data_IF_367103054745
#
_entry.id   IF_367103054745
#
_cell.length_a   1.000
_cell.length_b   1.000
_cell.length_c   1.000
_cell.angle_alpha   90.00
_cell.angle_beta   90.00
_cell.angle_gamma   90.00
#
_symmetry.space_group_name_H-M   'P 1'
#
loop_
_entity.id
_entity.type
_entity.pdbx_description
1 polymer ?
#
# COMPACT_ATOMS: atom_id res chain seq x y z
N UNK A 1 2.58 -11.63 16.06
CA UNK A 1 1.48 -11.04 15.85
C UNK A 1 1.24 -10.12 14.77
N UNK A 2 0.37 -9.95 13.79
CA UNK A 2 0.80 -9.27 12.40
C UNK A 2 0.48 -8.15 12.98
N UNK A 3 0.60 -7.27 11.93
CA UNK A 3 0.57 -5.49 12.32
C UNK A 3 -0.98 -5.14 11.31
N UNK A 4 -1.63 -4.43 12.05
CA UNK A 4 -3.06 -4.48 10.86
C UNK A 4 -2.66 -2.79 10.92
N UNK A 5 -2.49 -2.02 9.23
CA UNK A 5 -2.36 -0.67 9.43
C UNK A 5 -2.70 -0.13 7.74
N UNK A 6 -3.17 1.27 7.78
CA UNK A 6 -3.39 1.57 6.79
C UNK A 6 -3.09 2.80 6.46
N UNK A 7 -3.03 3.16 4.94
CA UNK A 7 -2.38 4.39 4.70
C UNK A 7 -3.63 5.26 3.71
N UNK A 8 -4.08 6.36 3.73
CA UNK A 8 -4.55 6.88 2.45
C UNK A 8 -3.78 8.75 2.48
N UNK A 9 -4.16 8.87 1.13
CA UNK A 9 -3.99 10.75 0.67
C UNK A 9 -5.28 11.55 1.32
N UNK A 10 -4.84 12.42 2.38
CA UNK A 10 -5.53 13.54 3.00
C UNK A 10 -5.93 14.32 1.98
N UNK A 11 -7.01 14.24 1.67
CA UNK A 11 -8.13 15.67 0.93
C UNK A 11 -7.37 16.70 0.27
N UNK A 12 -6.98 17.28 1.14
CA UNK A 12 -6.55 18.80 1.19
C UNK A 12 -5.19 18.95 1.20
N UNK A 13 -4.35 18.47 1.59
CA UNK A 13 -2.53 18.40 1.40
C UNK A 13 -2.00 17.43 0.46
N UNK A 14 -2.59 16.03 0.27
CA UNK A 14 -2.27 15.20 -0.74
C UNK A 14 -1.13 14.45 0.04
N UNK A 15 -1.03 14.33 1.52
CA UNK A 15 -0.03 14.07 2.31
C UNK A 15 -0.35 12.90 2.69
N UNK A 16 0.19 11.25 3.16
CA UNK A 16 -0.17 10.10 3.39
C UNK A 16 -0.16 10.34 4.96
N UNK A 17 -1.43 9.65 5.27
CA UNK A 17 -1.98 9.99 6.86
C UNK A 17 -1.65 8.08 6.92
N UNK A 18 -1.04 7.65 7.99
CA UNK A 18 -1.14 6.24 8.72
C UNK A 18 -1.76 5.90 9.99
N UNK A 19 -2.29 4.89 10.00
CA UNK A 19 -2.84 4.41 11.13
C UNK A 19 -3.66 3.35 10.84
N UNK A 20 -4.97 3.77 11.25
CA UNK A 20 -6.50 2.69 11.50
C UNK A 20 -7.56 3.39 11.08
N UNK A 21 -7.75 2.57 9.77
CA UNK A 21 -9.19 3.04 9.11
C UNK A 21 -10.35 2.96 9.71
N UNK A 22 -11.45 4.05 9.42
CA UNK A 22 -12.80 4.41 9.35
C UNK A 22 -13.64 4.69 8.89
N UNK A 23 -14.97 4.29 8.99
CA UNK A 23 -15.70 4.89 7.89
C UNK A 23 -17.13 5.94 9.07
N UNK A 24 -17.11 7.10 8.63
CA UNK A 24 -18.32 7.74 8.93
C UNK A 24 -18.89 8.57 8.29
N UNK A 25 -20.45 8.24 8.31
CA UNK A 25 -21.53 8.86 7.41
C UNK A 25 -20.80 9.03 5.46
N UNK A 26 -20.47 7.89 5.30
CA UNK A 26 -19.62 7.90 3.98
C UNK A 26 -17.94 8.39 3.78
N UNK A 27 -17.78 9.17 5.02
CA UNK A 27 -16.57 9.76 4.58
C UNK A 27 -15.78 8.80 5.28
N UNK A 28 -14.40 8.69 4.64
CA UNK A 28 -13.42 7.62 4.59
C UNK A 28 -12.17 8.25 5.72
N UNK A 29 -11.70 7.97 6.58
CA UNK A 29 -10.81 8.36 7.56
C UNK A 29 -9.62 7.46 7.63
N UNK A 30 -8.16 7.96 8.21
CA UNK A 30 -7.59 7.10 8.83
C UNK A 30 -6.72 8.22 9.92
N UNK A 31 -7.04 7.71 11.01
CA UNK A 31 -6.55 7.83 12.10
C UNK A 31 -5.23 7.34 12.95
N UNK A 32 -4.62 8.34 13.22
CA UNK A 32 -3.28 7.58 14.21
C UNK A 32 -3.40 7.00 15.33
N UNK A 33 -4.44 7.05 15.62
CA UNK A 33 -4.81 6.33 17.36
C UNK A 33 -5.99 5.23 17.04
N UNK A 34 -5.59 4.46 18.01
CA UNK A 34 -6.25 2.65 17.49
C UNK A 34 -7.76 3.33 18.33
N UNK A 35 -8.12 4.01 19.15
CA UNK A 35 -9.34 4.55 19.47
C UNK A 35 -10.30 5.88 19.27
N UNK A 36 -11.19 5.48 18.27
CA UNK A 36 -11.69 7.01 17.83
C UNK A 36 -12.59 7.49 19.25
N UNK A 37 -11.96 8.71 19.56
CA UNK A 37 -12.19 9.50 20.49
C UNK A 37 -13.53 10.64 19.92
N UNK A 38 -15.01 10.47 20.32
CA UNK A 38 -15.68 11.51 19.71
C UNK A 38 -15.23 12.89 19.89
N UNK A 39 -14.85 12.92 21.02
CA UNK A 39 -14.73 14.78 21.13
C UNK A 39 -13.51 15.25 20.39
N UNK A 40 -12.86 14.85 19.61
CA UNK A 40 -12.19 15.00 18.90
C UNK A 40 -12.60 15.04 17.43
N UNK A 41 -12.34 16.34 16.83
CA UNK A 41 -12.18 16.60 14.97
C UNK A 41 -11.49 15.90 14.51
N UNK A 42 -11.97 14.99 13.87
CA UNK A 42 -11.28 13.80 12.46
C UNK A 42 -11.27 14.53 11.26
N UNK A 43 -11.97 15.70 10.92
CA UNK A 43 -11.98 16.52 9.77
C UNK A 43 -10.57 16.69 8.94
N UNK A 44 -9.12 16.65 9.41
CA UNK A 44 -7.97 16.51 9.12
C UNK A 44 -7.29 15.79 8.83
N UNK A 45 -8.29 13.94 9.24
CA UNK A 45 -8.06 12.86 8.96
C UNK A 45 -8.23 12.40 7.83
N UNK A 46 -9.49 13.01 6.97
CA UNK A 46 -10.30 12.59 5.91
C UNK A 46 -9.36 12.42 4.70
N UNK A 47 -9.79 11.33 4.39
CA UNK A 47 -8.59 10.99 3.07
C UNK A 47 -9.63 10.27 1.65
N UNK A 48 -8.84 10.55 0.21
CA UNK A 48 -9.27 9.59 -0.57
C UNK A 48 -9.73 8.57 -0.63
N UNK A 49 -11.23 7.90 -1.05
CA UNK A 49 -11.37 6.75 -0.85
C UNK A 49 -10.39 5.50 -1.79
N UNK A 50 -10.09 6.25 -3.17
CA UNK A 50 -9.42 5.40 -4.28
C UNK A 50 -7.49 4.98 -3.33
N UNK A 51 -7.05 6.16 -2.47
CA UNK A 51 -5.99 5.98 -2.32
C UNK A 51 -5.30 5.13 -0.68
N UNK A 52 -6.73 4.55 -0.37
CA UNK A 52 -6.83 3.74 0.95
C UNK A 52 -5.73 1.87 0.32
N UNK A 53 -4.84 2.19 1.30
CA UNK A 53 -4.17 0.79 1.25
C UNK A 53 -3.62 0.49 2.02
N UNK A 54 -3.63 -0.98 2.71
CA UNK A 54 -3.15 -2.12 3.69
C UNK A 54 -1.51 -1.92 3.49
N UNK A 55 -0.64 -2.06 4.14
CA UNK A 55 0.17 -2.47 5.23
C UNK A 55 0.20 -4.28 5.18
N UNK A 56 1.30 -4.17 4.05
CA UNK A 56 1.24 -6.33 3.92
C UNK A 56 1.80 -6.64 5.12
N UNK A 57 2.21 -6.25 6.00
CA UNK A 57 3.17 -6.66 6.74
C UNK A 57 4.62 -6.92 6.83
N UNK A 58 5.32 -6.80 5.69
CA UNK A 58 6.73 -6.73 4.96
C UNK A 58 7.05 -5.58 4.54
N UNK A 59 8.58 -5.58 5.27
CA UNK A 59 9.02 -4.06 4.91
C UNK A 59 10.67 -4.84 3.73
N UNK A 60 10.82 -3.89 2.63
CA UNK A 60 11.82 -4.06 1.85
C UNK A 60 13.26 -4.07 2.49
N UNK A 61 14.03 -4.44 1.56
CA UNK A 61 15.31 -4.17 1.75
C UNK A 61 15.87 -3.40 2.42
N UNK A 62 15.16 -2.25 2.66
CA UNK A 62 16.05 -0.56 3.78
C UNK A 62 14.93 -0.77 4.07
N UNK A 63 13.98 -1.26 5.11
CA UNK A 63 13.37 -1.09 6.30
C UNK A 63 11.70 -0.69 5.85
N UNK A 64 11.83 -0.19 4.26
CA UNK A 64 10.64 0.23 4.08
C UNK A 64 9.21 -0.34 4.22
N UNK A 65 8.47 -0.13 4.88
CA UNK A 65 7.29 -0.90 4.74
C UNK A 65 6.49 -0.84 3.57
N UNK A 66 6.28 -1.85 3.28
CA UNK A 66 5.48 -1.97 1.93
C UNK A 66 3.78 -2.28 2.03
N UNK A 67 3.26 -1.56 1.30
CA UNK A 67 2.02 -1.06 1.28
C UNK A 67 1.38 -1.71 -0.29
N UNK A 68 -0.16 -1.69 -0.42
CA UNK A 68 -1.05 -2.07 -1.82
C UNK A 68 -0.52 -0.79 -2.27
N UNK A 69 -0.23 -1.27 -3.55
CA UNK A 69 -0.38 -0.33 -4.69
C UNK A 69 1.43 0.34 -4.41
N UNK A 70 2.46 -0.53 -3.86
CA UNK A 70 3.82 0.36 -4.15
C UNK A 70 4.17 -0.43 -5.21
N UNK A 71 5.19 0.36 -5.89
CA UNK A 71 5.75 -0.26 -7.07
C UNK A 71 7.19 -0.64 -5.88
N UNK A 72 7.49 -2.00 -6.46
CA UNK A 72 8.89 -2.15 -6.05
C UNK A 72 9.42 -2.75 -7.43
N UNK A 73 11.11 -2.44 -7.10
CA UNK A 73 11.94 -3.39 -8.39
C UNK A 73 12.98 -3.71 -7.47
N UNK A 74 13.38 -4.76 -9.12
CA UNK A 74 14.52 -5.67 -8.75
C UNK A 74 15.16 -5.49 -9.86
N UNK A 75 16.43 -5.29 -10.07
CA UNK A 75 17.16 -5.13 -10.88
C UNK A 75 16.20 -4.61 -12.07
N UNK A 76 16.32 -5.02 -13.17
CA UNK A 76 15.41 -4.08 -14.37
C UNK A 76 13.61 -4.36 -14.20
N UNK A 77 13.29 -5.24 -13.31
CA UNK A 77 11.87 -5.33 -13.47
C UNK A 77 11.27 -4.39 -12.03
N UNK A 78 10.44 -4.23 -12.73
CA UNK A 78 9.24 -3.40 -11.52
C UNK A 78 7.81 -4.30 -11.36
N UNK A 79 7.60 -3.98 -10.18
CA UNK A 79 6.24 -5.08 -9.69
C UNK A 79 5.56 -3.98 -8.90
N UNK A 80 4.25 -4.54 -9.40
CA UNK A 80 3.25 -3.29 -8.34
C UNK A 80 2.86 -4.81 -7.53
N UNK A 81 2.44 -4.34 -6.26
CA UNK A 81 1.74 -5.20 -5.04
C UNK A 81 -0.07 -4.42 -5.20
N UNK A 82 -0.36 -5.79 -4.87
CA UNK A 82 -1.70 -6.02 -5.05
C UNK A 82 -2.36 -6.78 -4.10
N UNK A 83 -3.57 -7.08 -3.94
CA UNK A 83 -3.80 -7.86 -2.58
C UNK A 83 -4.77 -9.54 -3.76
N UNK A 84 -4.18 -10.35 -4.03
CA UNK A 84 -4.67 -11.51 -4.89
C UNK A 84 -5.47 -12.59 -4.14
N UNK A 85 -7.23 -11.88 -4.84
CA UNK A 85 -8.29 -12.12 -4.25
C UNK A 85 -8.20 -14.01 -4.21
N UNK A 86 -7.58 -14.44 -5.52
CA UNK A 86 -7.82 -16.02 -5.59
C UNK A 86 -7.02 -16.87 -4.64
N UNK A 87 -6.22 -16.28 -4.11
CA UNK A 87 -5.21 -16.76 -3.13
C UNK A 87 -5.08 -16.59 -1.73
N UNK A 88 -5.99 -15.31 -1.73
CA UNK A 88 -6.03 -14.24 -0.61
C UNK A 88 -4.26 -14.25 -0.14
N UNK A 89 -4.29 -13.37 -0.55
CA UNK A 89 -2.35 -13.34 -0.43
C UNK A 89 -2.23 -11.78 -0.43
N UNK A 90 -1.32 -11.09 -0.24
CA UNK A 90 -0.29 -10.17 -1.05
C UNK A 90 0.33 -10.68 -2.04
N UNK A 91 0.41 -10.20 -3.13
CA UNK A 91 1.52 -10.32 -4.83
C UNK A 91 2.04 -9.54 -5.21
N UNK A 92 2.91 -9.56 -5.57
CA UNK A 92 3.82 -8.94 -6.58
C UNK A 92 3.73 -8.63 -7.88
N UNK A 93 2.92 -7.92 -8.52
CA UNK A 93 3.36 -8.47 -10.35
C UNK A 93 3.73 -8.00 -11.06
N UNK A 94 4.05 -8.48 -11.88
CA UNK A 94 5.50 -7.56 -12.90
C UNK A 94 4.97 -7.26 -13.60
N UNK A 95 5.15 -6.07 -13.73
CA UNK A 95 4.64 -4.54 -14.52
C UNK A 95 5.41 -4.86 -16.07
N UNK A 96 5.80 -5.22 -16.31
CA UNK A 96 6.41 -5.99 -17.69
C UNK A 96 5.90 -6.89 -18.89
N UNK A 97 5.35 -7.66 -18.03
CA UNK A 97 4.57 -8.84 -18.80
C UNK A 97 2.98 -8.52 -19.04
N UNK A 98 2.92 -8.79 -20.33
CA UNK A 98 1.05 -7.85 -20.81
C UNK A 98 0.45 -8.70 -20.56
N UNK A 99 0.68 -10.29 -19.79
CA UNK A 99 -0.70 -10.91 -19.85
C UNK A 99 -0.75 -11.45 -18.23
N UNK A 100 -2.03 -11.62 -17.79
CA UNK A 100 -2.16 -12.02 -16.31
C UNK A 100 -1.87 -12.78 -15.50
N UNK A 101 -0.47 -12.65 -15.76
CA UNK A 101 -0.21 -13.83 -15.10
C UNK A 101 -0.22 -13.26 -13.74
N UNK A 102 -0.43 -15.18 -12.91
CA UNK A 102 -0.40 -14.58 -11.37
C UNK A 102 0.69 -14.49 -11.13
N UNK A 103 0.51 -13.39 -9.64
CA UNK A 103 1.35 -13.02 -9.14
C UNK A 103 2.24 -13.52 -8.39
N UNK A 104 3.94 -13.34 -7.90
CA UNK A 104 4.30 -14.03 -6.96
C UNK A 104 3.97 -13.65 -5.51
N UNK A 105 3.71 -14.31 -4.80
CA UNK A 105 3.28 -14.42 -3.00
C UNK A 105 4.65 -13.20 -2.39
N UNK A 106 4.12 -12.03 -2.01
CA UNK A 106 4.93 -11.53 -1.04
C UNK A 106 5.36 -12.04 -0.51
N UNK A 107 6.37 -12.44 -0.44
CA UNK A 107 7.31 -13.27 1.05
C UNK A 107 8.62 -12.56 1.50
N UNK A 108 8.95 -12.51 2.68
CA UNK A 108 9.95 -12.59 3.25
C UNK A 108 11.31 -12.97 2.38
N UNK A 109 11.13 -13.73 2.01
CA UNK A 109 12.24 -14.87 1.03
C UNK A 109 12.51 -14.23 -0.66
N UNK A 110 10.99 -13.62 -0.73
CA UNK A 110 11.34 -12.94 -2.27
C UNK A 110 11.53 -11.52 -2.04
N UNK A 111 11.59 -10.75 -0.85
CA UNK A 111 12.02 -9.65 -0.57
C UNK A 111 13.70 -9.69 -1.00
N UNK A 112 13.94 -10.50 0.37
CA UNK A 112 15.37 -10.51 -0.10
C UNK A 112 16.27 -11.16 -0.40
N UNK A 113 15.93 -11.46 -1.79
CA UNK A 113 16.03 -11.60 -3.07
C UNK A 113 16.55 -10.76 -4.09
N UNK A 114 17.45 -10.53 -4.58
CA UNK A 114 17.73 -9.72 -5.74
C UNK A 114 17.66 -8.28 -5.03
N UNK A 115 18.03 -7.89 -4.09
CA UNK A 115 17.63 -6.54 -3.04
C UNK A 115 16.20 -5.55 -3.95
N UNK A 116 15.32 -6.29 -3.45
CA UNK A 116 13.84 -5.45 -4.08
C UNK A 116 13.35 -4.47 -2.73
N UNK A 117 13.48 -3.48 -3.38
CA UNK A 117 12.95 -1.97 -2.96
C UNK A 117 11.69 -1.33 -2.98
N UNK A 118 11.17 -0.45 -2.31
CA UNK A 118 9.82 0.37 -3.01
C UNK A 118 10.48 1.74 -3.80
N UNK A 119 10.13 1.83 -4.91
CA UNK A 119 10.30 3.02 -5.98
C UNK A 119 9.59 4.04 -6.03
N UNK A 120 8.53 3.91 -5.33
CA UNK A 120 7.03 4.38 -5.86
C UNK A 120 6.00 3.73 -5.27
N UNK A 121 4.65 4.52 -5.58
CA UNK A 121 3.14 3.83 -5.57
C UNK A 121 2.58 4.25 -6.52
N UNK A 122 1.52 3.68 -7.24
CA UNK A 122 0.46 3.94 -8.31
C UNK A 122 -0.42 5.59 -8.36
N UNK A 123 -0.14 5.69 -6.65
CA UNK A 123 -1.25 6.88 -6.93
C UNK A 123 -0.16 8.25 -7.33
N UNK A 124 0.88 8.11 -6.45
CA UNK A 124 2.05 9.01 -6.64
C UNK A 124 2.79 9.17 -7.56
N UNK A 125 2.82 8.10 -8.64
CA UNK A 125 4.05 7.63 -9.65
C UNK A 125 3.17 6.64 -10.67
N UNK A 126 1.76 7.33 -11.14
CA UNK A 126 1.16 6.19 -12.06
C UNK A 126 1.88 6.24 -13.41
N UNK A 127 3.13 6.90 -13.63
CA UNK A 127 3.36 6.46 -14.64
C UNK A 127 4.65 5.25 -14.85
N UNK A 128 5.13 4.50 -13.58
CA UNK A 128 5.66 3.74 -13.26
C UNK A 128 4.84 2.34 -13.52
N UNK A 129 3.44 2.40 -14.33
CA UNK A 129 2.54 1.28 -14.63
C UNK A 129 2.00 1.30 -15.74
N UNK A 130 2.06 2.80 -16.24
CA UNK A 130 1.79 3.12 -18.11
C UNK A 130 3.38 2.50 -18.76
N UNK A 131 3.22 1.65 -19.35
CA UNK A 131 4.07 0.79 -20.06
C UNK A 131 3.60 0.70 -21.23
#
# INVERSE_FOLDING_TARGET
MRETKFRGLNGKNKKWIYGYYFVNRGEHFISPDEVVNPLVSYNDFVVDKDSISQYTGLKDKNGVEIYEGDVIESYDCLHEVRYDEDNARFAAFNLSMSTDIEGCGLTKEWIEECGKVVIGNTHENPELIKQ
#
